data_IF_760660060460
#
_entry.id   IF_760660060460
#
_cell.length_a   1.000
_cell.length_b   1.000
_cell.length_c   1.000
_cell.angle_alpha   90.00
_cell.angle_beta   90.00
_cell.angle_gamma   90.00
#
_symmetry.space_group_name_H-M   'P 1'
#
loop_
_entity.id
_entity.type
_entity.pdbx_description
1 polymer ?
#
# COMPACT_ATOMS: atom_id res chain seq x y z
N UNK A 1 -20.38 0.35 3.08
CA UNK A 1 -18.95 0.74 2.64
C UNK A 1 -18.43 0.44 1.41
N UNK A 2 -18.49 -0.84 0.53
CA UNK A 2 -18.13 -1.01 -1.18
C UNK A 2 -18.92 -0.56 -2.16
N UNK A 3 -20.23 0.19 -1.81
CA UNK A 3 -20.44 0.82 -3.02
C UNK A 3 -19.99 2.55 -3.07
N UNK A 4 -20.03 2.98 -1.24
CA UNK A 4 -19.60 4.31 -1.42
C UNK A 4 -17.96 4.29 -1.60
N UNK A 5 -17.37 3.10 -2.16
CA UNK A 5 -15.58 3.12 -2.14
C UNK A 5 -15.49 3.21 -4.48
N UNK A 6 -16.48 2.53 -4.12
CA UNK A 6 -16.84 2.53 -5.85
C UNK A 6 -17.27 3.45 -6.48
N UNK A 7 -18.09 4.68 -5.87
CA UNK A 7 -18.08 5.96 -6.03
C UNK A 7 -17.02 6.79 -6.39
N UNK A 8 -16.14 6.78 -5.15
CA UNK A 8 -15.12 8.05 -4.86
C UNK A 8 -14.35 7.31 -5.55
N UNK A 9 -13.76 6.55 -5.88
CA UNK A 9 -12.53 5.78 -6.94
C UNK A 9 -12.80 6.13 -8.17
N UNK A 10 -14.00 6.08 -8.62
CA UNK A 10 -14.33 6.67 -10.01
C UNK A 10 -14.39 8.28 -10.39
N UNK A 11 -14.51 8.95 -9.00
CA UNK A 11 -13.70 10.24 -9.37
C UNK A 11 -12.50 10.74 -8.90
N UNK A 12 -11.59 9.96 -8.49
CA UNK A 12 -10.46 10.03 -7.64
C UNK A 12 -9.03 10.31 -8.66
N UNK A 13 -8.47 11.58 -8.76
CA UNK A 13 -7.86 11.60 -9.84
C UNK A 13 -6.37 11.12 -9.65
N UNK A 14 -6.29 10.78 -8.29
CA UNK A 14 -4.76 10.12 -7.40
C UNK A 14 -4.70 8.82 -6.81
N UNK A 15 -3.64 8.59 -5.53
CA UNK A 15 -3.94 7.30 -4.45
C UNK A 15 -5.09 7.47 -3.97
N UNK A 16 -6.06 6.55 -3.65
CA UNK A 16 -7.20 6.79 -2.50
C UNK A 16 -7.27 5.52 -2.36
N UNK A 17 -7.09 5.13 -1.03
CA UNK A 17 -7.64 4.11 0.17
C UNK A 17 -9.17 4.46 0.98
N UNK A 18 -9.85 3.87 1.20
CA UNK A 18 -11.23 3.96 2.15
C UNK A 18 -11.17 2.40 2.80
N UNK A 19 -11.49 2.77 4.49
CA UNK A 19 -10.20 2.49 5.33
C UNK A 19 -11.84 2.33 6.41
N UNK A 20 -12.31 1.43 7.01
CA UNK A 20 -12.47 1.02 8.55
C UNK A 20 -11.64 0.67 9.31
N UNK A 21 -13.02 0.03 10.39
CA UNK A 21 -12.19 -0.76 11.46
C UNK A 21 -11.76 -2.01 11.49
N UNK A 22 -11.90 -2.92 9.94
CA UNK A 22 -12.01 -4.14 9.84
C UNK A 22 -11.21 -4.12 8.27
N UNK A 23 -11.45 -3.10 7.23
CA UNK A 23 -11.38 -3.73 5.60
C UNK A 23 -10.55 -2.61 5.20
N UNK A 24 -9.87 -2.55 3.76
CA UNK A 24 -9.01 -1.62 3.31
C UNK A 24 -9.09 -1.28 1.66
N UNK A 25 -9.54 -0.74 1.20
CA UNK A 25 -9.76 -0.88 -0.30
C UNK A 25 -9.00 0.75 -1.05
N UNK A 26 -8.15 0.00 -2.19
CA UNK A 26 -7.40 0.73 -2.63
C UNK A 26 -7.22 1.08 -4.11
N UNK A 27 -6.86 2.18 -4.40
CA UNK A 27 -6.91 2.21 -6.33
C UNK A 27 -5.56 1.76 -6.85
N UNK A 28 -5.47 0.79 -7.69
CA UNK A 28 -4.03 1.05 -8.43
C UNK A 28 -2.87 1.93 -8.02
N UNK A 29 -2.67 3.20 -7.88
CA UNK A 29 -1.95 4.01 -7.47
C UNK A 29 -1.58 4.07 -6.24
N UNK A 30 -2.90 3.69 -5.11
CA UNK A 30 -2.98 3.84 -3.93
C UNK A 30 -1.65 2.45 -3.43
N UNK A 31 -2.20 1.27 -4.16
CA UNK A 31 -1.95 -0.28 -4.06
C UNK A 31 -0.17 -0.27 -4.06
N UNK A 32 0.53 0.98 -5.14
CA UNK A 32 1.87 0.80 -5.09
C UNK A 32 2.57 1.52 -3.95
N UNK A 33 1.72 2.31 -3.08
CA UNK A 33 2.23 3.13 -1.74
C UNK A 33 2.23 2.29 -0.75
N UNK A 34 1.06 1.77 -0.56
CA UNK A 34 0.17 0.98 1.03
C UNK A 34 0.49 -0.22 1.10
N UNK A 35 0.82 -1.04 2.16
CA UNK A 35 0.50 -2.21 2.41
C UNK A 35 -0.63 -2.47 3.09
N UNK A 36 -1.54 -3.95 3.34
CA UNK A 36 -2.62 -4.26 3.92
C UNK A 36 -2.07 -4.02 5.34
N UNK A 37 -1.34 -4.04 5.71
CA UNK A 37 -0.41 -3.53 7.08
C UNK A 37 -0.61 -2.04 7.47
N UNK A 38 -1.07 -1.25 6.75
CA UNK A 38 -0.88 -0.12 7.23
C UNK A 38 -2.52 0.42 7.52
N UNK A 39 -3.53 -0.42 7.39
CA UNK A 39 -5.03 -0.07 7.52
C UNK A 39 -4.98 0.37 9.10
N UNK A 40 -4.60 -0.51 10.17
CA UNK A 40 -5.42 -0.44 10.92
C UNK A 40 -4.28 2.00 11.74
N UNK A 41 -3.18 1.95 11.13
CA UNK A 41 -2.69 3.39 10.85
C UNK A 41 -3.55 4.52 10.03
N UNK A 42 -3.69 4.01 9.12
CA UNK A 42 -4.70 4.54 8.16
C UNK A 42 -6.17 5.12 8.61
N UNK A 43 -6.94 4.09 9.60
CA UNK A 43 -8.14 4.36 10.19
C UNK A 43 -8.04 5.18 11.30
N UNK A 44 -7.09 5.26 12.32
CA UNK A 44 -6.71 5.82 13.66
C UNK A 44 -6.18 7.41 13.30
N UNK A 45 -5.30 7.42 12.11
CA UNK A 45 -4.93 8.88 11.28
C UNK A 45 -6.35 9.20 10.97
N UNK A 46 -7.22 8.85 10.08
CA UNK A 46 -8.61 8.93 9.80
C UNK A 46 -9.49 9.73 10.64
N UNK A 47 -9.54 9.14 11.81
CA UNK A 47 -10.31 9.38 12.82
C UNK A 47 -9.96 10.39 13.73
N UNK A 48 -8.67 10.19 14.19
CA UNK A 48 -8.17 11.56 15.00
C UNK A 48 -8.11 13.04 13.70
N UNK A 49 -8.08 12.95 12.62
CA UNK A 49 -8.71 14.20 12.04
C UNK A 49 -9.95 14.75 11.85
N UNK A 50 -10.46 13.65 12.05
CA UNK A 50 -12.14 13.84 11.59
C UNK A 50 -12.66 14.24 12.81
N UNK A 51 -12.24 14.14 14.01
CA UNK A 51 -12.65 14.44 15.32
C UNK A 51 -12.17 15.92 15.48
N UNK A 52 -10.88 15.84 15.27
CA UNK A 52 -10.67 17.89 15.40
C UNK A 52 -11.20 18.49 13.82
N UNK A 53 -12.19 18.43 12.97
CA UNK A 53 -12.65 18.69 12.32
C UNK A 53 -11.39 19.53 10.68
N UNK A 54 -10.31 18.39 11.09
CA UNK A 54 -8.96 18.93 9.92
C UNK A 54 -9.00 17.75 8.90
N UNK A 55 -9.66 16.94 8.63
CA UNK A 55 -10.41 15.73 7.83
C UNK A 55 -9.63 16.27 6.34
N UNK A 56 -10.08 17.29 6.31
CA UNK A 56 -9.95 18.12 4.37
C UNK A 56 -8.82 18.80 4.28
N UNK A 57 -7.94 19.41 5.63
CA UNK A 57 -6.64 19.81 5.55
C UNK A 57 -5.75 18.89 5.11
N UNK A 58 -4.52 18.84 4.05
CA UNK A 58 -3.55 18.32 3.95
C UNK A 58 -3.08 18.09 5.55
N UNK A 59 -2.27 16.50 5.62
CA UNK A 59 -1.38 15.91 6.92
C UNK A 59 -0.57 14.96 6.80
N UNK A 60 0.35 15.75 7.86
CA UNK A 60 1.20 13.80 7.99
C UNK A 60 0.60 12.57 8.28
N UNK A 61 0.75 11.46 7.59
CA UNK A 61 0.48 10.13 7.77
C UNK A 61 1.53 9.47 8.10
N UNK A 62 2.47 8.84 9.54
CA UNK A 62 3.17 7.98 9.63
C UNK A 62 3.05 6.93 9.38
N UNK A 63 3.37 6.02 8.10
CA UNK A 63 3.42 4.18 8.19
C UNK A 63 4.66 4.22 8.44
N UNK A 64 4.77 2.31 8.51
CA UNK A 64 5.85 1.69 8.70
C UNK A 64 6.89 1.63 7.40
N UNK A 65 6.02 1.98 6.41
CA UNK A 65 7.00 2.01 5.17
C UNK A 65 7.49 3.47 4.84
N UNK A 66 7.31 4.45 6.00
CA UNK A 66 7.71 5.76 5.46
C UNK A 66 6.66 6.77 5.75
N UNK A 67 6.83 7.98 5.63
CA UNK A 67 5.85 9.14 6.07
C UNK A 67 5.14 9.54 4.42
N UNK A 68 4.16 9.58 4.52
CA UNK A 68 3.12 10.08 3.57
C UNK A 68 2.47 11.41 3.97
N UNK A 69 1.66 11.93 3.18
CA UNK A 69 0.98 13.81 3.59
C UNK A 69 -0.05 12.68 2.82
N UNK A 70 -1.29 13.39 3.35
CA UNK A 70 -2.63 13.11 2.64
C UNK A 70 -4.14 14.23 3.04
N UNK A 71 -5.02 13.75 2.90
CA UNK A 71 -6.45 14.29 3.51
C UNK A 71 -7.64 13.44 3.78
N UNK A 72 -8.61 13.13 4.42
CA UNK A 72 -9.36 12.51 4.50
C UNK A 72 -10.51 13.10 5.13
N UNK A 73 -11.69 12.25 4.26
CA UNK A 73 -13.26 12.41 4.89
C UNK A 73 -13.87 11.27 5.27
N UNK A 74 -14.54 11.92 6.33
CA UNK A 74 -15.53 10.80 7.24
C UNK A 74 -16.59 10.49 6.27
N UNK A 75 -16.89 8.86 6.42
CA UNK A 75 -18.47 8.20 5.78
C UNK A 75 -18.94 7.60 6.54
N UNK A 76 -20.06 8.70 7.35
CA UNK A 76 -21.00 8.34 8.72
C UNK A 76 -22.18 7.44 8.02
N UNK A 77 -22.41 6.89 9.04
CA UNK A 77 -23.83 5.89 9.07
C UNK A 77 -24.28 6.44 10.36
N UNK A 78 -25.55 7.38 9.81
CA UNK A 78 -26.24 8.38 10.99
C UNK A 78 -24.96 9.16 11.56
N UNK A 79 -24.98 8.75 13.25
CA UNK A 79 -23.72 9.69 13.70
C UNK A 79 -22.55 9.09 14.24
N UNK A 80 -22.45 7.56 13.27
CA UNK A 80 -21.25 7.10 13.48
C UNK A 80 -20.58 6.64 12.60
N UNK A 81 -19.38 6.89 13.10
CA UNK A 81 -18.35 7.06 11.77
C UNK A 81 -17.80 5.58 11.11
N UNK A 82 -18.82 4.95 10.21
CA UNK A 82 -18.73 4.38 9.52
C UNK A 82 -17.57 3.44 8.63
N UNK A 83 -16.51 4.92 8.13
CA UNK A 83 -15.68 4.61 7.67
C UNK A 83 -14.83 5.90 7.08
N UNK A 84 -13.33 5.67 6.06
CA UNK A 84 -12.88 6.99 5.76
C UNK A 84 -12.84 6.90 4.29
N UNK A 85 -12.35 7.87 3.95
CA UNK A 85 -11.74 7.59 2.35
C UNK A 85 -10.72 9.07 2.83
N UNK A 86 -9.22 8.50 2.22
CA UNK A 86 -7.62 8.60 2.62
C UNK A 86 -7.65 9.15 1.08
N UNK A 87 -6.93 10.34 0.71
CA UNK A 87 -6.37 10.53 -0.27
C UNK A 87 -4.92 11.17 0.06
N UNK A 88 -4.01 10.05 -0.87
CA UNK A 88 -2.34 10.18 -0.41
C UNK A 88 -1.97 11.44 -1.82
N UNK A 89 -1.14 12.15 -1.14
CA UNK A 89 -0.14 12.67 -2.39
C UNK A 89 1.49 12.04 -1.79
N UNK A 90 1.93 12.11 -2.71
CA UNK A 90 3.50 11.59 -3.28
C UNK A 90 3.98 10.48 -2.95
N UNK A 91 5.02 10.50 -2.58
CA UNK A 91 5.26 8.99 -2.08
C UNK A 91 5.93 8.49 -0.86
N UNK A 92 5.84 7.89 -0.35
CA UNK A 92 6.58 7.47 1.23
C UNK A 92 7.78 7.90 1.06
N UNK A 93 8.37 8.87 2.23
CA UNK A 93 9.64 9.24 2.52
C UNK A 93 10.25 7.52 2.43
N UNK A 94 11.79 7.34 2.13
CA UNK A 94 12.04 6.20 2.47
C UNK A 94 13.07 5.93 3.68
N UNK A 95 12.23 6.28 4.87
CA UNK A 95 12.71 6.23 6.14
C UNK A 95 12.39 5.12 6.56
N UNK A 96 11.60 4.46 6.26
CA UNK A 96 10.74 3.02 7.27
C UNK A 96 11.95 1.70 7.33
N UNK A 97 11.96 0.87 7.96
CA UNK A 97 12.46 -0.28 7.60
C UNK A 97 12.46 -0.90 5.83
N UNK A 98 13.35 -1.52 5.22
CA UNK A 98 13.25 -2.02 3.63
C UNK A 98 12.33 -2.76 3.79
N UNK A 99 11.96 -3.77 4.61
CA UNK A 99 10.67 -4.56 4.60
C UNK A 99 9.65 -4.41 4.62
N UNK A 100 9.05 -3.48 5.36
CA UNK A 100 8.08 -2.57 5.70
C UNK A 100 7.65 -1.72 4.59
N UNK A 101 8.76 -1.27 3.49
CA UNK A 101 8.01 -0.39 2.51
C UNK A 101 7.85 -1.12 1.37
N UNK A 102 7.51 -2.58 1.22
CA UNK A 102 7.75 -3.23 0.21
C UNK A 102 6.14 -3.30 0.45
N UNK A 103 5.28 -3.28 -1.04
CA UNK A 103 3.71 -3.17 -1.28
C UNK A 103 3.41 -4.77 -0.90
N UNK A 104 1.84 -5.31 -1.05
CA UNK A 104 1.97 -6.45 -0.56
C UNK A 104 1.72 -7.12 -2.04
N UNK A 105 1.51 -6.41 -3.42
CA UNK A 105 2.12 -7.27 -4.65
C UNK A 105 3.91 -7.46 -4.91
N UNK A 106 4.19 -6.42 -4.59
CA UNK A 106 6.16 -6.23 -4.48
C UNK A 106 6.17 -7.60 -3.36
N UNK A 107 5.61 -7.52 -2.05
CA UNK A 107 6.46 -9.17 -1.12
C UNK A 107 6.11 -10.03 -1.70
N UNK A 108 4.75 -10.48 -2.74
CA UNK A 108 4.36 -11.36 -3.14
C UNK A 108 5.11 -11.60 -4.06
N UNK A 109 5.76 -10.87 -5.11
CA UNK A 109 6.79 -11.04 -6.45
C UNK A 109 8.12 -12.06 -5.78
N UNK A 110 8.17 -10.73 -4.79
CA UNK A 110 9.57 -11.17 -4.33
C UNK A 110 9.68 -12.66 -3.90
N UNK A 111 8.70 -13.18 -2.71
CA UNK A 111 8.90 -14.40 -2.12
C UNK A 111 8.90 -15.53 -3.13
N UNK A 112 8.24 -15.44 -4.18
CA UNK A 112 8.14 -16.12 -5.21
C UNK A 112 9.33 -16.53 -6.04
N UNK A 113 9.81 -15.33 -6.09
CA UNK A 113 10.89 -14.56 -7.09
C UNK A 113 12.24 -15.84 -6.10
N UNK A 114 12.78 -15.64 -4.77
CA UNK A 114 13.50 -15.95 -4.22
C UNK A 114 13.23 -17.08 -3.95
N UNK A 115 11.80 -17.86 -3.88
CA UNK A 115 11.68 -19.45 -3.80
C UNK A 115 12.27 -20.12 -5.70
N UNK A 116 12.91 -19.17 -6.04
CA UNK A 116 13.36 -19.83 -7.84
C UNK A 116 12.35 -19.78 -8.44
N UNK A 117 10.87 -19.05 -8.44
CA UNK A 117 10.18 -19.00 -9.65
C UNK A 117 11.12 -17.74 -10.34
N UNK A 118 10.76 -18.10 -12.01
CA UNK A 118 10.34 -17.69 -13.35
C UNK A 118 9.52 -16.38 -13.13
N UNK A 119 9.87 -15.50 -13.66
CA UNK A 119 8.86 -14.27 -14.43
C UNK A 119 7.71 -14.24 -15.17
N UNK A 120 7.61 -15.64 -15.73
CA UNK A 120 6.55 -16.42 -16.19
C UNK A 120 5.99 -17.00 -15.25
N UNK A 121 6.48 -17.72 -13.99
CA UNK A 121 5.87 -18.93 -13.83
C UNK A 121 5.00 -18.03 -12.43
N UNK A 122 5.95 -17.25 -11.77
CA UNK A 122 5.76 -16.08 -10.54
C UNK A 122 3.86 -15.43 -11.70
N UNK A 123 3.81 -14.57 -13.06
CA UNK A 123 2.47 -14.33 -13.51
C UNK A 123 2.02 -15.14 -13.39
N UNK A 124 1.92 -16.28 -13.96
CA UNK A 124 1.24 -17.30 -14.05
C UNK A 124 0.61 -17.69 -12.60
N UNK A 125 0.88 -17.79 -11.60
CA UNK A 125 0.50 -17.60 -10.50
C UNK A 125 -0.52 -16.50 -10.27
N UNK A 126 0.06 -15.36 -10.35
CA UNK A 126 -1.00 -14.19 -9.56
C UNK A 126 -1.83 -13.57 -10.64
N UNK A 127 -2.26 -14.17 -11.83
CA UNK A 127 -2.66 -13.88 -13.07
C UNK A 127 -2.57 -12.76 -13.27
N UNK A 128 -1.36 -12.24 -13.33
CA UNK A 128 -0.63 -10.94 -13.82
C UNK A 128 0.16 -10.99 -15.42
N UNK A 129 0.97 -9.97 -16.09
CA UNK A 129 1.68 -10.61 -17.38
C UNK A 129 3.39 -10.64 -16.91
N UNK A 130 3.97 -11.09 -17.22
CA UNK A 130 5.18 -11.39 -17.08
C UNK A 130 6.23 -9.78 -16.54
N UNK A 131 5.12 -8.90 -17.44
CA UNK A 131 5.95 -7.30 -17.37
C UNK A 131 5.86 -6.56 -16.28
N UNK A 132 4.03 -7.12 -15.93
CA UNK A 132 4.22 -6.58 -14.34
C UNK A 132 5.02 -7.24 -12.80
N UNK A 133 5.38 -8.29 -13.36
CA UNK A 133 5.95 -8.96 -12.59
C UNK A 133 7.13 -8.26 -12.77
N UNK A 134 8.28 -8.29 -13.79
CA UNK A 134 9.30 -7.26 -14.33
C UNK A 134 9.25 -5.81 -13.55
N UNK A 135 8.05 -5.23 -13.55
CA UNK A 135 7.71 -3.87 -13.21
C UNK A 135 7.81 -4.18 -11.64
N UNK A 136 7.53 -4.72 -10.30
CA UNK A 136 7.45 -4.99 -9.50
C UNK A 136 8.64 -5.48 -8.93
N UNK A 137 9.34 -6.11 -9.69
CA UNK A 137 10.73 -7.03 -9.40
C UNK A 137 11.76 -5.40 -9.37
N UNK A 138 11.82 -4.76 -10.25
CA UNK A 138 12.51 -3.39 -10.61
C UNK A 138 12.12 -2.26 -8.97
N UNK A 139 10.99 -2.12 -8.45
CA UNK A 139 10.67 -1.42 -7.46
C UNK A 139 11.17 -2.03 -6.33
N UNK A 140 11.69 -3.91 -6.32
CA UNK A 140 11.66 -4.34 -5.16
C UNK A 140 13.88 -4.51 -5.34
N UNK A 141 14.19 -4.44 -6.22
CA UNK A 141 15.35 -4.18 -6.73
C UNK A 141 16.46 -2.83 -6.14
N UNK A 142 15.34 -1.73 -6.43
CA UNK A 142 15.38 -0.52 -5.95
C UNK A 142 15.44 -0.03 -4.36
N UNK A 143 14.42 -1.00 -3.59
CA UNK A 143 13.62 -0.17 -2.45
C UNK A 143 15.00 -1.43 -1.86
N UNK A 144 15.38 -2.61 -1.90
CA UNK A 144 16.42 -3.22 -1.30
C UNK A 144 17.82 -2.46 -2.01
N UNK A 145 17.89 -2.07 -2.81
CA UNK A 145 19.42 -1.72 -3.26
C UNK A 145 20.39 -2.77 -4.09
N UNK A 146 19.93 -3.79 -4.72
CA UNK A 146 19.82 -5.51 -5.05
C UNK A 146 19.76 -5.45 -6.59
N UNK A 147 20.86 -5.74 -6.95
CA UNK A 147 21.02 -5.66 -8.35
C UNK A 147 21.03 -7.00 -9.10
N UNK A 148 20.71 -7.96 -8.51
CA UNK A 148 20.29 -9.46 -8.64
C UNK A 148 19.07 -10.46 -8.40
N UNK A 149 18.68 -11.42 -8.73
CA UNK A 149 17.95 -12.44 -8.42
C UNK A 149 18.49 -12.93 -6.94
N UNK A 150 19.39 -13.17 -7.61
CA UNK A 150 20.16 -14.14 -6.51
C UNK A 150 20.68 -13.18 -5.25
N UNK A 151 20.99 -11.99 -5.23
CA UNK A 151 21.11 -11.16 -3.59
C UNK A 151 19.63 -11.06 -3.19
N UNK A 152 19.02 -10.78 -4.11
CA UNK A 152 17.47 -10.50 -3.79
C UNK A 152 17.21 -12.24 -3.10
N UNK A 153 16.74 -13.27 -3.34
CA UNK A 153 17.10 -14.59 -2.64
C UNK A 153 17.70 -14.12 -1.26
N UNK A 154 18.73 -14.23 -1.46
CA UNK A 154 19.81 -14.42 -0.13
C UNK A 154 19.17 -13.71 0.89
N UNK A 155 18.92 -12.43 0.51
CA UNK A 155 18.71 -11.10 1.58
C UNK A 155 16.86 -11.70 1.96
N UNK A 156 16.02 -12.62 1.29
CA UNK A 156 15.02 -13.18 1.81
C UNK A 156 15.21 -14.16 2.54
N UNK A 157 16.00 -15.31 2.21
CA UNK A 157 16.30 -16.23 3.47
C UNK A 157 16.93 -15.63 4.72
N UNK A 158 17.08 -14.98 4.78
CA UNK A 158 17.66 -14.29 6.05
C UNK A 158 16.69 -13.78 7.06
N UNK A 159 15.36 -13.51 6.30
CA UNK A 159 14.01 -13.30 7.06
C UNK A 159 13.47 -14.05 7.50
N UNK A 160 13.64 -15.26 6.50
CA UNK A 160 12.81 -16.63 7.17
C UNK A 160 13.65 -17.43 8.18
N UNK A 161 14.55 -17.07 9.05
CA UNK A 161 15.21 -17.91 10.14
C UNK A 161 15.44 -16.99 10.76
#
# INVERSE_FOLDING_TARGET
MHARFLEVRRRAKGPVAVVDAHTMFVNSAAAGLLSSADRTLLWEWAGRRLSTGSGRRHGRLTLPSGTLTGRCEGVYDDEVLAGAVIWLDGRPDETGPVWSRLTDSERTVAEHVARGLTNRETAALLFISPHTVDYHLRQVFRKFQVRSRVELARLMATRAG
#
